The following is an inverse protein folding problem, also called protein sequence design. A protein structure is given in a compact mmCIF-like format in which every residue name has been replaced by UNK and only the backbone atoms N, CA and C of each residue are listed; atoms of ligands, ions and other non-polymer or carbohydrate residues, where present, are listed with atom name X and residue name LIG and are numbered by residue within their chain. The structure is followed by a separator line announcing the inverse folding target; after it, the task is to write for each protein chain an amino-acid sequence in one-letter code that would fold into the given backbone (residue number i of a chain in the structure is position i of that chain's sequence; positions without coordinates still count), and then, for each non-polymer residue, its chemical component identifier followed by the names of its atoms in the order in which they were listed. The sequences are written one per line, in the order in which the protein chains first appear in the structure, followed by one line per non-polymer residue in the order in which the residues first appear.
data_IF_050029910671
#
_entry.id   IF_050029910671
#
_cell.length_a   1.000
_cell.length_b   1.000
_cell.length_c   1.000
_cell.angle_alpha   90.00
_cell.angle_beta   90.00
_cell.angle_gamma   90.00
#
_symmetry.space_group_name_H-M   'P 1'
#
loop_
_entity.id
_entity.type
_entity.pdbx_description
1 polymer ?
#
# COMPACT_ATOMS: atom_id res chain seq x y z
N UNK A 1 -9.08 -0.63 -21.41
CA UNK A 1 -9.41 -1.04 -20.01
C UNK A 1 -10.11 -2.62 -20.60
N UNK A 2 -9.66 -3.83 -20.31
CA UNK A 2 -9.95 -4.90 -20.28
C UNK A 2 -11.17 -5.79 -19.55
N UNK A 3 -12.68 -5.81 -19.87
CA UNK A 3 -13.02 -6.45 -19.69
C UNK A 3 -13.05 -7.89 -18.70
N UNK A 4 -12.01 -8.28 -19.40
CA UNK A 4 -11.73 -9.98 -19.16
C UNK A 4 -10.86 -9.74 -17.39
N UNK A 5 -10.05 -9.28 -17.24
CA UNK A 5 -9.57 -8.87 -16.35
C UNK A 5 -10.27 -8.15 -14.93
N UNK A 6 -10.93 -7.16 -15.51
CA UNK A 6 -12.32 -6.93 -14.68
C UNK A 6 -12.77 -7.79 -13.72
N UNK A 7 -13.34 -8.93 -14.34
CA UNK A 7 -14.34 -9.68 -14.42
C UNK A 7 -13.15 -10.83 -13.59
N UNK A 8 -12.17 -10.79 -13.83
CA UNK A 8 -11.34 -11.79 -12.88
C UNK A 8 -10.56 -11.00 -11.52
N UNK A 9 -10.74 -9.58 -11.43
CA UNK A 9 -10.08 -9.30 -10.31
C UNK A 9 -11.43 -9.04 -9.01
N UNK A 10 -12.54 -9.05 -9.84
CA UNK A 10 -13.85 -9.06 -9.15
C UNK A 10 -13.98 -10.22 -8.03
N UNK A 11 -13.16 -11.55 -8.98
CA UNK A 11 -13.36 -12.25 -7.85
C UNK A 11 -12.88 -12.41 -6.63
N UNK A 12 -11.37 -11.59 -6.61
CA UNK A 12 -10.58 -11.64 -5.58
C UNK A 12 -10.96 -10.21 -4.78
N UNK A 13 -11.72 -9.37 -5.15
CA UNK A 13 -11.69 -8.15 -4.76
C UNK A 13 -13.58 -7.84 -5.29
N UNK A 14 -14.98 -8.50 -4.52
CA UNK A 14 -15.94 -8.27 -5.06
C UNK A 14 -16.86 -6.78 -4.97
N UNK A 15 -15.82 -5.59 -4.33
CA UNK A 15 -16.35 -4.77 -3.91
C UNK A 15 -15.61 -3.89 -4.96
N UNK A 16 -16.99 -3.43 -6.23
CA UNK A 16 -16.53 -2.47 -6.96
C UNK A 16 -15.86 -0.72 -6.70
N UNK A 17 -16.15 -0.50 -5.27
CA UNK A 17 -15.15 0.65 -4.95
C UNK A 17 -13.71 0.30 -4.62
N UNK A 18 -13.61 -0.40 -3.94
CA UNK A 18 -12.35 -1.01 -3.45
C UNK A 18 -11.86 -1.17 -4.34
N UNK A 19 -12.19 -2.27 -5.14
CA UNK A 19 -11.47 -2.59 -6.64
C UNK A 19 -10.96 -1.18 -7.54
N UNK A 20 -11.53 -0.47 -7.73
CA UNK A 20 -11.30 1.11 -8.32
C UNK A 20 -10.43 1.82 -8.19
N UNK A 21 -10.27 1.91 -5.96
CA UNK A 21 -9.42 2.39 -5.59
C UNK A 21 -7.59 1.98 -5.72
N UNK A 22 -8.19 0.46 -5.51
CA UNK A 22 -6.95 -0.41 -5.39
C UNK A 22 -6.52 -0.39 -6.72
N UNK A 23 -6.75 -0.59 -7.89
CA UNK A 23 -6.25 -0.75 -9.04
C UNK A 23 -5.25 0.94 -9.66
N UNK A 24 -6.65 1.57 -9.66
CA UNK A 24 -5.72 3.38 -9.58
C UNK A 24 -4.88 3.39 -8.85
N UNK A 25 -4.52 3.61 -7.73
CA UNK A 25 -3.32 3.15 -6.58
C UNK A 25 -2.02 2.74 -7.23
N UNK A 26 -2.51 1.39 -7.76
CA UNK A 26 -1.18 0.28 -8.63
C UNK A 26 -1.03 1.34 -9.51
N UNK A 27 -2.02 1.45 -10.13
CA UNK A 27 -1.46 2.34 -12.20
C UNK A 27 -0.43 3.14 -11.95
N UNK A 28 -0.95 4.36 -10.89
CA UNK A 28 -0.47 5.36 -10.55
C UNK A 28 1.46 5.11 -10.16
N UNK A 29 1.30 3.66 -9.05
CA UNK A 29 3.23 3.69 -9.13
C UNK A 29 3.68 3.41 -9.97
N UNK A 30 3.20 2.31 -10.67
CA UNK A 30 3.65 1.85 -11.66
C UNK A 30 3.80 2.82 -13.23
N UNK A 31 2.66 3.51 -13.24
CA UNK A 31 3.37 5.06 -13.92
C UNK A 31 4.09 6.32 -13.51
N UNK A 32 4.49 6.04 -12.70
CA UNK A 32 5.20 6.92 -11.97
C UNK A 32 6.67 6.61 -11.82
N UNK A 33 6.70 5.31 -12.22
CA UNK A 33 7.94 4.59 -13.01
C UNK A 33 8.96 4.15 -10.77
N UNK A 34 7.87 4.13 -9.97
CA UNK A 34 8.55 3.97 -8.63
C UNK A 34 8.30 2.46 -8.06
N UNK A 35 7.28 2.04 -9.07
CA UNK A 35 7.42 -0.06 -9.17
C UNK A 35 7.52 -0.02 -9.97
N UNK A 36 8.06 -1.35 -10.19
CA UNK A 36 7.98 -2.21 -10.97
C UNK A 36 6.44 -3.75 -11.25
N UNK A 37 6.31 -3.62 -12.69
CA UNK A 37 4.73 -4.78 -12.52
C UNK A 37 5.70 -6.15 -11.95
N UNK A 38 4.90 -6.91 -10.93
CA UNK A 38 5.02 -7.82 -10.39
C UNK A 38 4.78 -9.46 -11.75
N UNK A 39 3.46 -8.98 -12.12
CA UNK A 39 3.49 -9.90 -13.39
C UNK A 39 3.78 -8.92 -14.73
N UNK A 40 4.20 -10.17 -15.98
CA UNK A 40 4.08 -10.15 -16.62
C UNK A 40 2.63 -9.51 -17.58
N UNK A 41 3.20 -8.64 -18.27
CA UNK A 41 1.75 -8.14 -18.54
C UNK A 41 1.89 -7.43 -20.72
N UNK A 42 1.11 -8.01 -21.14
CA UNK A 42 1.97 -7.37 -22.53
C UNK A 42 0.91 -6.17 -22.55
N UNK A 43 -0.54 -5.53 -21.76
CA UNK A 43 -0.68 -4.33 -21.87
C UNK A 43 -0.68 -2.96 -21.63
N UNK A 44 -0.06 -2.23 -22.42
CA UNK A 44 0.07 -1.20 -22.63
C UNK A 44 -0.57 -0.32 -21.73
N UNK A 45 -1.72 -0.93 -20.81
CA UNK A 45 -2.67 -0.11 -20.10
C UNK A 45 -2.29 -0.51 -18.67
N UNK A 46 -1.55 0.68 -17.55
CA UNK A 46 -1.00 0.01 -16.25
C UNK A 46 -2.26 -0.26 -15.41
N UNK A 47 -3.12 -0.22 -15.60
CA UNK A 47 -4.73 -0.56 -14.95
C UNK A 47 -5.03 -1.72 -15.15
N UNK A 48 -4.90 -2.42 -16.64
CA UNK A 48 -5.12 -3.73 -16.96
C UNK A 48 -3.89 -4.65 -16.31
N UNK A 49 -2.76 -3.90 -16.27
CA UNK A 49 -1.64 -4.65 -15.42
C UNK A 49 -2.03 -4.80 -13.73
N UNK A 50 -2.35 -3.63 -12.90
CA UNK A 50 -3.21 -3.60 -12.04
C UNK A 50 -3.84 -4.51 -12.02
N UNK A 51 -5.11 -4.75 -12.92
CA UNK A 51 -6.19 -5.71 -12.53
C UNK A 51 -5.76 -7.34 -12.80
N UNK A 52 -4.82 -7.57 -13.73
CA UNK A 52 -3.92 -8.85 -13.78
C UNK A 52 -3.74 -9.10 -12.50
N UNK A 53 -2.62 -8.19 -11.68
CA UNK A 53 -2.12 -8.39 -10.36
C UNK A 53 -2.99 -8.56 -9.38
N UNK A 54 -4.13 -8.23 -9.42
CA UNK A 54 -5.09 -8.26 -8.23
C UNK A 54 -5.85 -9.62 -8.34
N UNK A 55 -6.01 -10.01 -9.98
CA UNK A 55 -6.37 -11.64 -10.18
C UNK A 55 -5.86 -12.50 -9.52
N UNK A 56 -4.25 -12.72 -9.73
CA UNK A 56 -3.49 -12.99 -9.10
C UNK A 56 -3.60 -13.72 -7.72
N UNK A 57 -3.78 -12.36 -6.93
CA UNK A 57 -3.17 -11.98 -5.73
C UNK A 57 -2.30 -11.95 -5.33
N UNK A 58 -1.45 -11.25 -5.99
CA UNK A 58 0.14 -10.91 -6.19
C UNK A 58 0.28 -9.31 -5.06
N UNK A 59 -1.30 -8.58 -5.02
CA UNK A 59 -1.63 -7.12 -4.70
C UNK A 59 -2.07 -7.08 -3.67
N UNK A 60 -1.81 -7.36 -2.42
CA UNK A 60 -2.47 -7.27 -0.90
C UNK A 60 -3.04 -5.82 -1.04
N UNK A 61 -4.28 -5.41 -0.82
CA UNK A 61 -4.63 -4.36 -0.04
C UNK A 61 -5.05 -3.96 1.30
N UNK A 62 -4.42 -3.07 2.16
CA UNK A 62 -4.53 -2.69 3.47
C UNK A 62 -5.46 -1.62 3.63
N UNK A 63 -6.84 -1.87 4.06
CA UNK A 63 -7.17 -0.65 4.57
C UNK A 63 -6.38 0.07 5.92
N UNK A 64 -5.73 1.16 5.60
CA UNK A 64 -5.26 1.93 6.34
C UNK A 64 -6.98 2.46 6.76
N UNK A 65 -7.23 2.41 7.99
CA UNK A 65 -8.06 3.65 8.90
C UNK A 65 -7.61 4.94 8.50
N UNK A 66 -9.16 5.15 7.57
CA UNK A 66 -8.98 6.79 7.01
C UNK A 66 -8.93 7.81 8.41
N UNK A 67 -7.41 7.88 9.05
CA UNK A 67 -7.07 8.35 10.28
C UNK A 67 -5.67 7.99 10.47
N UNK A 68 -5.25 7.00 10.18
CA UNK A 68 -3.99 6.21 10.26
C UNK A 68 -2.89 6.64 9.45
N UNK A 69 -2.44 8.23 9.69
CA UNK A 69 -1.27 8.80 8.77
C UNK A 69 -0.14 7.65 8.64
N UNK A 70 -0.28 7.77 6.87
CA UNK A 70 0.99 6.95 6.67
C UNK A 70 2.32 7.01 8.14
N UNK A 71 2.68 5.97 8.06
CA UNK A 71 4.38 6.23 9.13
C UNK A 71 5.38 6.77 8.72
N UNK A 72 5.50 8.21 8.92
CA UNK A 72 6.49 8.92 8.76
C UNK A 72 6.84 10.13 9.88
N UNK A 73 6.54 9.66 11.21
CA UNK A 73 7.25 9.96 12.28
C UNK A 73 7.93 9.13 12.84
N UNK A 74 9.15 8.77 13.37
CA UNK A 74 9.93 7.89 14.32
C UNK A 74 8.92 8.64 15.95
N UNK A 75 7.97 8.12 16.37
CA UNK A 75 8.28 8.17 17.90
C UNK A 75 8.75 8.08 18.83
N UNK A 76 10.03 8.96 18.75
CA UNK A 76 11.26 9.07 19.80
C UNK A 76 10.67 9.23 20.92
N UNK A 77 10.35 8.41 21.75
CA UNK A 77 9.84 8.19 23.60
C UNK A 77 10.54 6.86 23.91
N UNK A 78 11.86 6.46 23.78
CA UNK A 78 12.72 5.94 24.43
C UNK A 78 13.73 7.02 25.46
N UNK A 79 13.34 7.34 26.57
CA UNK A 79 14.02 7.96 27.24
C UNK A 79 13.89 8.18 28.80
N UNK A 80 13.27 6.94 29.00
CA UNK A 80 13.09 6.37 31.01
C UNK A 80 14.84 6.35 31.17
N UNK A 81 15.56 7.48 31.60
CA UNK A 81 16.86 7.48 32.13
C UNK A 81 16.17 7.76 33.36
N UNK A 82 16.50 6.79 34.74
CA UNK A 82 16.64 7.04 36.07
C UNK A 82 17.77 7.15 36.40
N UNK A 83 17.66 8.22 37.17
CA UNK A 83 18.81 8.70 38.58
C UNK A 83 18.77 9.89 39.14
N UNK A 84 17.94 11.11 39.97
CA UNK A 84 19.00 11.58 40.95
C UNK A 84 20.13 10.99 41.85
N UNK A 85 21.08 11.64 41.45
CA UNK A 85 22.09 11.38 42.07
C UNK A 85 21.78 12.78 43.08
N UNK A 86 21.93 12.61 44.13
CA UNK A 86 21.55 13.72 45.20
C UNK A 86 23.02 14.44 45.46
N UNK A 87 22.69 15.65 46.04
CA UNK A 87 23.50 16.96 46.65
C UNK A 87 23.96 16.04 47.89
N UNK A 88 25.56 16.63 47.82
CA UNK A 88 26.21 16.80 48.92
C UNK A 88 27.54 16.87 48.75
N UNK A 89 28.79 17.83 48.88
CA UNK A 89 28.42 18.88 50.08
C UNK A 89 30.08 18.22 50.91
N UNK A 90 30.95 18.82 50.53
CA UNK A 90 32.45 19.63 50.79
C UNK A 90 33.60 19.72 50.54
#
# INVERSE_FOLDING_TARGET
MNNAYLARAKKMIPDPQILSVVAAKRAKQLAIGGARPMIKCDSENLIDVALLEIAEGLLSYEFGTPGEIASGLPVVADGSEPAEIPVDGE
#
